data_IF_842554725541
#
_entry.id   IF_842554725541
#
_cell.length_a   1.000
_cell.length_b   1.000
_cell.length_c   1.000
_cell.angle_alpha   90.00
_cell.angle_beta   90.00
_cell.angle_gamma   90.00
#
_symmetry.space_group_name_H-M   'P 1'
#
loop_
_entity.id
_entity.type
_entity.pdbx_description
1 polymer ?
#
# COMPACT_ATOMS: atom_id res chain seq x y z
N UNK A 1 41.31 5.06 -27.32
CA UNK A 1 40.67 6.52 -27.40
C UNK A 1 38.88 5.89 -27.49
N UNK A 2 38.13 6.06 -26.59
CA UNK A 2 36.67 6.32 -26.83
C UNK A 2 36.45 7.14 -25.25
N UNK A 3 35.95 8.33 -25.78
CA UNK A 3 35.16 9.27 -25.28
C UNK A 3 34.20 9.57 -25.08
N UNK A 4 33.18 8.49 -23.79
CA UNK A 4 31.77 8.67 -23.91
C UNK A 4 30.88 9.98 -24.07
N UNK A 5 29.93 10.51 -24.53
CA UNK A 5 29.53 11.79 -24.39
C UNK A 5 28.92 12.39 -22.90
N UNK A 6 29.29 13.31 -22.83
CA UNK A 6 29.10 13.91 -21.89
C UNK A 6 27.53 14.21 -21.27
N UNK A 7 26.68 13.53 -20.95
CA UNK A 7 25.02 14.27 -20.15
C UNK A 7 25.47 15.72 -20.04
N UNK A 8 24.43 16.14 -20.96
CA UNK A 8 23.92 17.91 -20.99
C UNK A 8 23.36 17.85 -19.57
N UNK A 9 23.88 18.64 -18.35
CA UNK A 9 23.66 18.95 -17.60
C UNK A 9 22.25 20.22 -17.77
N UNK A 10 21.02 19.32 -16.86
CA UNK A 10 19.58 19.89 -17.17
C UNK A 10 19.77 21.33 -16.76
N UNK A 11 18.36 22.05 -16.89
CA UNK A 11 18.65 23.91 -16.59
C UNK A 11 18.86 23.27 -14.81
N UNK A 12 19.45 24.29 -14.18
CA UNK A 12 19.45 25.21 -12.92
C UNK A 12 17.71 24.58 -12.37
N UNK A 13 17.76 23.90 -11.04
CA UNK A 13 16.57 23.89 -10.43
C UNK A 13 16.17 25.24 -9.88
N UNK A 14 14.98 25.89 -10.34
CA UNK A 14 14.07 26.81 -9.89
C UNK A 14 14.42 26.62 -8.04
N UNK A 15 13.94 28.10 -7.79
CA UNK A 15 14.20 28.40 -6.05
C UNK A 15 13.11 27.45 -5.51
N UNK A 16 13.14 26.50 -4.68
CA UNK A 16 12.32 25.98 -4.17
C UNK A 16 10.85 26.45 -3.64
N UNK A 17 9.84 25.63 -4.20
CA UNK A 17 8.73 26.31 -3.53
C UNK A 17 8.33 26.10 -1.77
N UNK A 18 8.20 27.90 -1.62
CA UNK A 18 7.97 27.91 -0.02
C UNK A 18 7.05 26.72 -0.01
N UNK A 19 5.97 26.22 -0.08
CA UNK A 19 4.88 25.96 0.43
C UNK A 19 5.28 24.03 0.37
N UNK A 20 6.41 23.52 0.25
CA UNK A 20 7.06 22.59 -0.13
C UNK A 20 6.94 22.08 1.12
N UNK A 21 6.71 20.75 1.60
CA UNK A 21 6.35 20.30 3.26
C UNK A 21 8.09 19.51 2.93
N UNK A 22 8.83 19.52 3.55
CA UNK A 22 10.26 19.16 3.47
C UNK A 22 10.19 17.52 3.77
N UNK A 23 10.76 16.84 3.44
CA UNK A 23 10.34 15.40 3.50
C UNK A 23 11.05 14.90 4.57
N UNK A 24 10.15 13.58 5.20
CA UNK A 24 10.38 13.09 6.70
C UNK A 24 11.57 12.90 6.85
N UNK A 25 12.00 13.25 8.23
CA UNK A 25 13.17 12.71 8.64
C UNK A 25 13.42 11.22 8.93
N UNK A 26 12.31 10.80 8.57
CA UNK A 26 12.76 9.12 8.77
C UNK A 26 10.88 8.84 7.45
N UNK A 27 11.54 8.15 6.17
CA UNK A 27 10.50 8.01 5.43
C UNK A 27 9.89 6.67 5.78
N UNK A 28 10.79 5.44 6.41
CA UNK A 28 10.32 4.13 6.78
C UNK A 28 9.41 4.30 7.88
N UNK A 29 9.21 5.26 9.08
CA UNK A 29 8.38 5.64 10.09
C UNK A 29 7.45 6.14 9.61
N UNK A 30 7.38 7.03 7.95
CA UNK A 30 6.08 7.48 7.46
C UNK A 30 5.89 6.22 6.60
N UNK A 31 5.97 5.43 5.63
CA UNK A 31 5.37 4.37 5.27
C UNK A 31 4.60 3.88 6.45
N UNK A 32 4.89 3.10 7.64
CA UNK A 32 4.40 2.54 8.50
C UNK A 32 3.01 2.96 8.97
N UNK A 33 2.75 4.32 8.69
CA UNK A 33 1.23 4.61 8.97
C UNK A 33 0.41 4.85 7.62
N UNK A 34 0.70 4.24 6.21
CA UNK A 34 -0.13 3.83 5.19
C UNK A 34 -0.60 3.27 5.24
N UNK A 35 -1.88 2.81 4.62
CA UNK A 35 -2.70 1.85 4.72
C UNK A 35 -2.81 1.46 3.29
N UNK A 36 -2.53 0.26 2.78
CA UNK A 36 -2.48 -0.23 1.63
C UNK A 36 -3.92 -1.34 1.64
N UNK A 37 -4.29 -1.16 0.36
CA UNK A 37 -5.44 -2.55 -0.02
C UNK A 37 -4.70 -3.74 -0.78
N UNK A 38 -5.76 -4.60 -0.77
CA UNK A 38 -5.81 -5.99 -1.51
C UNK A 38 -5.59 -6.32 -2.75
N UNK A 39 -6.08 -5.27 -3.65
CA UNK A 39 -6.78 -5.21 -5.32
C UNK A 39 -5.05 -5.76 -5.78
N UNK A 40 -4.45 -6.54 -5.67
CA UNK A 40 -3.12 -7.28 -6.87
C UNK A 40 -3.53 -8.99 -6.58
N UNK A 41 -2.98 -9.15 -8.25
CA UNK A 41 -3.16 -10.42 -8.48
C UNK A 41 -1.71 -11.36 -8.10
N UNK A 42 -0.98 -11.23 -7.10
CA UNK A 42 0.25 -11.55 -6.47
C UNK A 42 0.09 -12.05 -5.32
N UNK A 43 0.08 -12.99 -5.04
CA UNK A 43 0.23 -13.53 -3.26
C UNK A 43 1.47 -13.22 -2.71
N UNK A 44 2.69 -13.16 -3.58
CA UNK A 44 4.01 -12.69 -2.83
C UNK A 44 3.62 -11.44 -2.83
N UNK A 45 3.43 -10.03 -3.46
CA UNK A 45 2.83 -9.47 -2.87
C UNK A 45 2.25 -8.93 -1.58
N UNK A 46 0.87 -9.57 -1.44
CA UNK A 46 0.25 -9.57 -0.49
C UNK A 46 0.99 -10.12 0.95
N UNK A 47 2.00 -10.85 0.61
CA UNK A 47 2.62 -11.70 1.76
C UNK A 47 3.58 -10.47 2.06
N UNK A 48 4.78 -9.93 0.89
CA UNK A 48 5.08 -8.66 1.40
C UNK A 48 4.60 -7.34 1.98
N UNK A 49 3.43 -7.02 1.94
CA UNK A 49 2.46 -6.16 2.52
C UNK A 49 2.35 -6.50 3.88
N UNK A 50 1.79 -7.54 4.27
CA UNK A 50 1.79 -8.47 5.62
C UNK A 50 3.07 -8.59 6.11
N UNK A 51 3.86 -8.69 6.17
CA UNK A 51 5.86 -8.87 6.60
C UNK A 51 6.11 -7.34 7.05
N UNK A 52 5.82 -6.40 5.75
CA UNK A 52 6.39 -4.85 6.11
C UNK A 52 5.71 -4.27 6.74
N UNK A 53 4.55 -3.89 6.78
CA UNK A 53 3.26 -3.12 6.96
C UNK A 53 2.43 -3.37 8.13
N UNK A 54 2.43 -4.80 8.20
CA UNK A 54 1.63 -5.50 9.30
C UNK A 54 0.20 -5.40 8.73
N UNK A 55 -0.60 -6.11 9.08
CA UNK A 55 -1.96 -6.93 8.64
C UNK A 55 -2.70 -5.86 9.07
N UNK A 56 -2.42 -5.14 9.91
CA UNK A 56 -3.17 -3.88 10.54
C UNK A 56 -2.91 -2.42 9.78
N UNK A 57 -1.97 -2.78 8.64
CA UNK A 57 -2.25 -1.60 7.84
C UNK A 57 -2.74 -2.37 6.26
N UNK A 58 -3.52 -3.31 5.86
CA UNK A 58 -4.46 -4.01 5.23
C UNK A 58 -5.35 -3.92 5.29
N UNK A 59 -6.07 -2.93 4.33
CA UNK A 59 -7.57 -3.03 3.76
C UNK A 59 -8.07 -3.93 2.82
N UNK A 60 -8.93 -4.54 2.47
CA UNK A 60 -9.39 -5.55 1.73
C UNK A 60 -10.08 -4.50 0.89
N UNK A 61 -9.47 -5.03 -0.72
CA UNK A 61 -9.52 -4.08 -2.15
C UNK A 61 -10.15 -4.99 -3.00
N UNK A 62 -10.82 -4.97 -3.90
CA UNK A 62 -11.26 -5.68 -5.22
C UNK A 62 -11.22 -4.48 -6.39
N UNK A 63 -10.77 -2.97 -6.86
CA UNK A 63 -10.83 -2.53 -7.50
C UNK A 63 -11.63 -3.08 -8.79
N UNK A 64 -12.56 -3.16 -7.97
CA UNK A 64 -14.18 -3.70 -8.99
C UNK A 64 -14.64 -1.95 -9.26
N UNK A 65 -15.01 -2.10 -10.58
CA UNK A 65 -15.04 -3.02 -11.73
C UNK A 65 -13.68 -3.41 -12.44
N UNK A 66 -12.75 -2.50 -12.07
CA UNK A 66 -11.14 -3.02 -13.60
C UNK A 66 -11.12 -4.15 -13.33
N UNK A 67 -10.57 -4.70 -11.63
CA UNK A 67 -10.83 -6.16 -11.73
C UNK A 67 -11.49 -6.56 -11.92
N UNK A 68 -12.58 -7.17 -13.05
CA UNK A 68 -13.60 -8.81 -12.76
C UNK A 68 -13.22 -10.09 -12.70
N UNK A 69 -12.17 -10.14 -11.35
CA UNK A 69 -12.09 -11.42 -10.43
C UNK A 69 -13.70 -11.57 -9.70
N UNK A 70 -13.74 -13.13 -9.34
CA UNK A 70 -14.77 -13.43 -8.59
C UNK A 70 -14.78 -13.01 -7.25
N UNK A 71 -15.43 -12.05 -6.55
CA UNK A 71 -14.94 -11.99 -5.09
C UNK A 71 -14.48 -13.22 -4.05
N UNK A 72 -15.03 -14.34 -4.36
CA UNK A 72 -14.61 -15.50 -3.73
C UNK A 72 -13.33 -15.90 -3.62
N UNK A 73 -12.40 -15.45 -4.90
CA UNK A 73 -10.84 -15.59 -5.25
C UNK A 73 -9.92 -14.52 -4.72
N UNK A 74 -10.08 -13.50 -4.61
CA UNK A 74 -9.78 -12.36 -3.61
C UNK A 74 -10.10 -12.98 -1.84
N UNK A 75 -11.07 -13.53 -1.80
CA UNK A 75 -11.39 -13.63 -0.46
C UNK A 75 -10.26 -14.59 0.47
N UNK A 76 -10.17 -15.53 -1.02
CA UNK A 76 -9.27 -17.11 -0.85
C UNK A 76 -7.42 -16.54 -0.76
N UNK A 77 -7.47 -15.39 -1.49
CA UNK A 77 -6.23 -15.23 -1.51
C UNK A 77 -5.66 -14.41 0.05
N UNK A 78 -6.57 -13.90 0.99
CA UNK A 78 -6.38 -13.61 2.06
C UNK A 78 -6.17 -14.69 2.75
N UNK A 79 -7.61 -15.81 2.82
CA UNK A 79 -7.23 -16.66 3.56
C UNK A 79 -5.71 -17.84 3.42
N UNK A 80 -5.28 -17.54 2.46
CA UNK A 80 -3.80 -18.59 2.36
C UNK A 80 -3.18 -17.84 2.51
N UNK A 81 -3.09 -16.43 3.47
CA UNK A 81 -1.67 -15.54 3.89
C UNK A 81 -1.12 -16.73 5.35
N UNK A 82 0.20 -16.36 5.26
CA UNK A 82 0.81 -17.12 6.14
C UNK A 82 0.69 -16.40 7.76
N UNK A 83 -0.63 -15.33 7.99
CA UNK A 83 -0.97 -14.52 9.21
C UNK A 83 -2.03 -15.45 10.41
N UNK A 84 -2.40 -14.91 11.39
CA UNK A 84 -3.18 -15.48 12.29
C UNK A 84 -4.46 -15.19 11.84
N UNK A 85 -5.46 -15.94 12.35
CA UNK A 85 -7.04 -15.63 12.20
C UNK A 85 -7.22 -14.15 11.91
N UNK A 86 -6.89 -14.14 13.90
CA UNK A 86 -7.50 -12.22 13.68
C UNK A 86 -7.30 -11.43 12.49
N UNK A 87 -5.51 -11.41 12.46
CA UNK A 87 -4.78 -10.77 11.41
C UNK A 87 -5.93 -10.83 9.92
N UNK A 88 -6.31 -12.14 9.56
CA UNK A 88 -7.33 -12.40 8.72
C UNK A 88 -8.31 -11.22 8.80
N UNK A 89 -9.16 -11.82 9.83
CA UNK A 89 -10.72 -10.93 10.01
C UNK A 89 -10.30 -8.90 9.83
N UNK A 90 -9.04 -8.67 10.05
CA UNK A 90 -8.70 -7.43 10.23
C UNK A 90 -8.59 -6.98 9.25
N UNK A 91 -7.64 -7.64 7.95
CA UNK A 91 -8.13 -7.48 6.28
C UNK A 91 -9.13 -7.71 5.86
N UNK A 92 -9.67 -8.56 6.16
CA UNK A 92 -11.12 -8.56 5.42
C UNK A 92 -12.14 -7.46 5.80
N UNK A 93 -12.20 -6.99 6.91
CA UNK A 93 -13.48 -5.63 7.30
C UNK A 93 -12.88 -5.51 8.80
N UNK A 94 -12.19 -5.75 9.52
CA UNK A 94 -11.93 -5.16 10.91
C UNK A 94 -10.79 -3.92 10.47
N UNK A 95 -10.08 -3.70 9.88
CA UNK A 95 -9.29 -1.97 9.63
C UNK A 95 -9.57 -1.76 8.46
N UNK A 96 -11.17 -1.90 7.89
CA UNK A 96 -11.98 -0.70 7.39
C UNK A 96 -13.00 0.06 7.95
N UNK A 97 -13.62 -1.00 9.10
CA UNK A 97 -14.32 -0.41 9.84
C UNK A 97 -14.00 0.33 11.06
N UNK A 98 -12.89 0.40 11.27
CA UNK A 98 -11.83 1.09 11.98
C UNK A 98 -11.60 2.44 11.51
N UNK A 99 -10.91 2.66 10.08
CA UNK A 99 -10.54 3.11 9.37
C UNK A 99 -11.27 4.22 8.57
N UNK A 100 -12.81 4.25 8.40
CA UNK A 100 -14.04 4.53 8.03
C UNK A 100 -15.05 4.43 8.85
N UNK A 101 -14.78 3.96 10.48
CA UNK A 101 -15.61 4.34 11.22
C UNK A 101 -17.38 3.87 10.42
N UNK A 102 -16.96 2.60 10.29
CA UNK A 102 -18.63 1.95 9.75
C UNK A 102 -19.53 1.14 10.82
N UNK A 103 -18.88 1.36 12.00
CA UNK A 103 -20.06 0.66 12.97
C UNK A 103 -20.86 1.89 13.95
N UNK A 104 -20.28 2.95 13.41
CA UNK A 104 -20.95 4.19 13.86
C UNK A 104 -21.82 4.99 12.95
N UNK A 105 -22.12 4.24 12.21
CA UNK A 105 -23.07 4.91 11.22
C UNK A 105 -24.28 4.14 11.12
N UNK A 106 -25.58 4.63 11.30
CA UNK A 106 -26.96 3.95 11.58
C UNK A 106 -27.04 3.02 10.33
#
# INVERSE_FOLDING_TARGET
SAGGPAGAAGPPAGPPDPSAVPPAADPAAALRRLYVDTSTFSPTHLGLNAEILGPERMLFGTDSPPLSVPLEDFIRMIEKLPVDKASQQLILGGNAEAVFDLRSRP
#
